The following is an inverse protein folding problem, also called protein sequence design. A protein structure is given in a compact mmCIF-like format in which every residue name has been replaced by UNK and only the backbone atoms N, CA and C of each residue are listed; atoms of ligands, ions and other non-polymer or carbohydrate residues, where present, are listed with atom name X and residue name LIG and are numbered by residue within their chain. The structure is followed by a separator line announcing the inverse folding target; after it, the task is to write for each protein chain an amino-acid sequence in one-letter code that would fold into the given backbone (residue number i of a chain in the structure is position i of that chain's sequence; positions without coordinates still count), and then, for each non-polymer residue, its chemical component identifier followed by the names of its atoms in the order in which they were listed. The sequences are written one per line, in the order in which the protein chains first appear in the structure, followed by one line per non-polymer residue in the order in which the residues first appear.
data_IF_377369678292
#
_entry.id   IF_377369678292
#
_cell.length_a   1.000
_cell.length_b   1.000
_cell.length_c   1.000
_cell.angle_alpha   90.00
_cell.angle_beta   90.00
_cell.angle_gamma   90.00
#
_symmetry.space_group_name_H-M   'P 1'
#
loop_
_entity.id
_entity.type
_entity.pdbx_description
1 polymer ?
#
# COMPACT_ATOMS: atom_id res chain seq x y z
N UNK A 1 2.19 17.02 -0.53
CA UNK A 1 1.93 15.87 -0.31
C UNK A 1 2.79 15.17 -0.67
N UNK A 2 3.03 13.92 0.69
CA UNK A 2 4.61 12.99 0.49
C UNK A 2 3.88 11.65 -0.38
N UNK A 3 4.84 11.59 -1.20
CA UNK A 3 4.88 10.21 -1.92
C UNK A 3 5.00 8.86 -0.85
N UNK A 4 4.15 7.19 -0.92
CA UNK A 4 4.40 6.48 0.02
C UNK A 4 5.42 5.56 -0.60
N UNK A 5 6.99 5.93 -0.98
CA UNK A 5 7.88 5.39 -1.08
C UNK A 5 7.85 4.01 -0.43
N UNK A 6 7.57 3.96 0.72
CA UNK A 6 8.25 3.17 1.48
C UNK A 6 7.31 2.28 1.53
N UNK A 7 5.96 2.10 1.03
CA UNK A 7 5.05 1.35 0.74
C UNK A 7 5.32 0.54 -0.98
N UNK A 8 5.49 1.48 -1.69
CA UNK A 8 6.18 1.15 -3.47
C UNK A 8 7.04 0.35 -2.76
N UNK A 9 8.31 0.50 -2.05
CA UNK A 9 9.27 -0.22 -1.88
C UNK A 9 8.84 -1.65 -1.15
N UNK A 10 8.20 -1.76 -0.07
CA UNK A 10 7.96 -2.68 -0.17
C UNK A 10 7.32 -3.91 -0.92
N UNK A 11 6.23 -3.13 -1.36
CA UNK A 11 5.74 -3.71 -2.82
C UNK A 11 6.50 -4.26 -3.81
N UNK A 12 7.44 -3.70 -4.44
CA UNK A 12 8.67 -4.15 -5.13
C UNK A 12 9.40 -5.18 -4.71
N UNK A 13 9.40 -4.85 -3.81
CA UNK A 13 10.28 -5.93 -2.96
C UNK A 13 10.39 -7.38 -2.81
N UNK A 14 8.53 -7.33 -2.68
CA UNK A 14 7.77 -8.30 -2.55
C UNK A 14 7.55 -9.23 -4.01
N UNK A 15 8.34 -8.50 -5.11
CA UNK A 15 7.51 -8.82 -6.93
C UNK A 15 6.68 -8.67 -6.96
N UNK A 16 5.81 -7.62 -6.29
CA UNK A 16 3.96 -7.91 -6.70
C UNK A 16 3.70 -6.43 -7.64
N UNK A 17 3.17 -6.59 -8.35
CA UNK A 17 2.49 -4.90 -8.97
C UNK A 17 1.16 -4.56 -8.66
N UNK A 18 1.36 -3.46 -8.87
CA UNK A 18 0.25 -2.34 -8.23
C UNK A 18 -1.41 -3.15 -8.29
N UNK A 19 -1.35 -3.91 -9.40
CA UNK A 19 -3.00 -4.71 -9.63
C UNK A 19 -2.48 -5.92 -8.82
N UNK A 20 -1.95 -6.80 -8.76
CA UNK A 20 -1.82 -7.60 -7.78
C UNK A 20 -1.94 -7.66 -6.08
N UNK A 21 -0.97 -6.10 -5.78
CA UNK A 21 -1.37 -5.87 -4.39
C UNK A 21 -3.16 -5.69 -4.38
N UNK A 22 -3.88 -4.66 -5.44
CA UNK A 22 -5.13 -4.83 -5.27
C UNK A 22 -5.90 -5.50 -5.05
N UNK A 23 -5.75 -6.58 -5.86
CA UNK A 23 -6.53 -7.77 -6.62
C UNK A 23 -6.43 -8.32 -4.83
N UNK A 24 -5.28 -8.36 -3.77
CA UNK A 24 -4.84 -9.24 -2.85
C UNK A 24 -5.71 -8.76 -1.49
N UNK A 25 -6.24 -7.50 -1.52
CA UNK A 25 -6.03 -6.72 -0.59
C UNK A 25 -8.21 -6.15 -0.67
N UNK A 26 -8.11 -6.36 -1.83
CA UNK A 26 -10.02 -6.28 -2.45
C UNK A 26 -9.97 -5.03 -2.71
N UNK A 27 -9.23 -4.14 -3.43
CA UNK A 27 -9.50 -2.93 -3.63
C UNK A 27 -9.09 -2.49 -5.13
N UNK A 28 -9.07 -1.50 -6.22
CA UNK A 28 -8.98 -1.51 -7.41
C UNK A 28 -6.75 -0.94 -7.35
N UNK A 29 -6.94 -1.00 -8.60
CA UNK A 29 -5.34 -0.71 -8.95
C UNK A 29 -4.98 0.97 -8.94
N UNK A 30 -5.88 1.34 -9.30
CA UNK A 30 -5.90 3.29 -9.11
C UNK A 30 -6.06 3.89 -7.99
N UNK A 31 -6.85 2.98 -7.55
CA UNK A 31 -6.25 3.07 -5.00
C UNK A 31 -5.30 3.30 -5.02
N UNK A 32 -4.45 1.77 -5.30
CA UNK A 32 -3.34 1.72 -4.63
C UNK A 32 -2.23 2.45 -5.41
N UNK A 33 -2.59 2.87 -6.63
CA UNK A 33 -1.61 4.00 -7.57
C UNK A 33 -1.60 5.43 -6.82
N UNK A 34 -3.16 6.20 -6.10
CA UNK A 34 -3.56 7.14 -5.20
C UNK A 34 -2.59 6.99 -4.21
N UNK A 35 -2.77 5.49 -3.20
CA UNK A 35 -1.66 5.41 -2.18
C UNK A 35 -0.58 5.70 -2.26
N UNK A 36 0.16 5.31 -3.43
CA UNK A 36 1.62 5.39 -2.99
C UNK A 36 2.37 6.90 -4.04
N UNK A 37 1.11 7.27 -4.38
CA UNK A 37 1.69 8.73 -4.83
C UNK A 37 1.22 9.91 -4.05
N UNK A 38 0.72 9.48 -2.62
CA UNK A 38 0.31 10.97 -1.91
C UNK A 38 -1.04 11.04 -2.26
N UNK A 39 -1.60 10.86 -2.83
CA UNK A 39 -3.45 11.52 -3.02
C UNK A 39 -4.23 11.15 -2.28
N UNK A 40 -4.41 9.84 -1.87
CA UNK A 40 -5.01 9.48 -0.84
C UNK A 40 -4.76 8.98 0.48
N UNK A 41 -4.79 8.88 1.79
CA UNK A 41 -4.77 8.15 2.88
C UNK A 41 -5.57 7.30 2.94
N UNK A 42 -5.49 5.58 3.21
CA UNK A 42 -6.42 4.52 2.78
C UNK A 42 -6.51 4.99 4.16
N UNK A 43 -7.67 4.01 4.55
CA UNK A 43 -8.81 3.93 5.72
C UNK A 43 -7.94 2.96 6.92
N UNK A 44 -7.82 2.96 8.08
CA UNK A 44 -7.14 2.08 8.90
C UNK A 44 -7.35 0.26 8.39
N UNK A 45 -8.61 0.06 8.04
CA UNK A 45 -8.96 -1.12 7.78
C UNK A 45 -7.64 -1.61 6.43
N UNK A 46 -7.87 -1.12 5.35
CA UNK A 46 -6.92 -1.18 4.44
C UNK A 46 -5.39 -0.76 4.65
N UNK A 47 -5.07 0.16 5.48
CA UNK A 47 -3.66 0.71 5.78
C UNK A 47 -3.46 -1.21 6.32
N UNK A 48 -4.19 -2.16 7.21
CA UNK A 48 -3.70 -3.17 8.08
C UNK A 48 -3.51 -3.81 7.18
N UNK A 49 -4.62 -4.36 5.61
CA UNK A 49 -4.85 -5.19 4.74
C UNK A 49 -3.66 -5.31 4.04
N UNK A 50 -3.00 -3.95 3.35
CA UNK A 50 -1.75 -4.01 2.79
C UNK A 50 -0.45 -4.06 4.07
N UNK A 51 -0.41 -3.94 4.75
CA UNK A 51 0.25 -4.45 5.62
C UNK A 51 0.38 -6.00 5.67
N UNK A 52 -0.32 -6.44 6.27
CA UNK A 52 -0.48 -7.78 6.26
C UNK A 52 0.16 -8.59 4.71
N UNK A 53 -0.33 -7.93 3.85
CA UNK A 53 0.37 -8.42 2.33
C UNK A 53 1.79 -8.19 2.36
N UNK A 54 2.08 -6.97 2.61
CA UNK A 54 3.84 -6.93 2.68
C UNK A 54 4.27 -7.35 3.66
N UNK A 55 3.96 -7.95 5.05
CA UNK A 55 4.49 -8.66 5.45
C UNK A 55 5.27 -7.29 6.34
N UNK A 56 4.76 -6.28 7.02
CA UNK A 56 5.67 -5.17 7.47
C UNK A 56 4.15 -4.57 8.48
N UNK A 57 4.73 -4.16 9.82
CA UNK A 57 3.78 -3.79 10.54
C UNK A 57 2.96 -2.46 9.63
N UNK A 58 2.22 -1.61 10.05
CA UNK A 58 1.63 -0.63 9.29
C UNK A 58 2.43 0.63 9.58
N UNK A 59 3.25 0.92 10.94
CA UNK A 59 3.95 2.05 10.98
C UNK A 59 5.09 2.20 10.44
N UNK A 60 5.74 1.13 9.40
CA UNK A 60 6.46 0.84 8.29
C UNK A 60 6.33 1.54 7.50
N UNK A 61 5.10 1.14 7.07
CA UNK A 61 4.43 1.54 5.34
C UNK A 61 3.56 3.00 5.53
N UNK A 62 3.12 3.46 6.90
CA UNK A 62 1.97 4.31 7.14
C UNK A 62 2.88 5.30 8.13
N UNK A 63 2.58 6.62 8.42
CA UNK A 63 2.97 7.58 9.33
C UNK A 63 2.34 7.70 10.46
N UNK A 64 1.09 6.29 10.70
CA UNK A 64 0.49 6.50 11.87
C UNK A 64 -0.33 5.34 12.17
#
# INVERSE_FOLDING_TARGET
MAENRRMAAARVLKGITQRKLAELVGTREIEISRIETGRVTPAARLKQSIADVLEKPTFELFDN
#
